data_IF_664019850559
#
_entry.id   IF_664019850559
#
_cell.length_a   1.000
_cell.length_b   1.000
_cell.length_c   1.000
_cell.angle_alpha   90.00
_cell.angle_beta   90.00
_cell.angle_gamma   90.00
#
_symmetry.space_group_name_H-M   'P 1'
#
loop_
_entity.id
_entity.type
_entity.pdbx_description
1 polymer ?
#
# COMPACT_ATOMS: atom_id res chain seq x y z
N UNK A 1 0.96 -10.36 -7.37
CA UNK A 1 1.81 -9.70 -6.68
C UNK A 1 2.70 -10.75 -6.28
N UNK A 2 3.96 -10.66 -6.75
CA UNK A 2 5.29 -11.19 -6.70
C UNK A 2 6.37 -10.29 -5.66
N UNK A 3 6.88 -11.81 -4.99
CA UNK A 3 8.15 -10.80 -4.08
C UNK A 3 9.07 -10.10 -5.01
N UNK A 4 9.82 -9.78 -4.75
CA UNK A 4 11.56 -9.12 -5.09
C UNK A 4 12.36 -10.01 -5.40
N UNK A 5 13.40 -9.94 -6.23
CA UNK A 5 14.72 -10.62 -5.81
C UNK A 5 15.00 -10.16 -4.46
N UNK A 6 15.94 -11.57 -3.51
CA UNK A 6 16.80 -10.98 -2.54
C UNK A 6 17.65 -10.25 -3.36
N UNK A 7 18.21 -9.08 -2.39
CA UNK A 7 19.06 -8.24 -2.99
C UNK A 7 20.83 -8.99 -2.85
N UNK A 8 22.02 -8.29 -3.21
CA UNK A 8 23.17 -8.55 -3.09
C UNK A 8 23.57 -8.50 -0.95
N UNK A 9 24.34 -9.32 -0.96
CA UNK A 9 25.19 -9.66 0.22
C UNK A 9 24.61 -8.29 1.47
N UNK A 10 25.43 -7.19 0.92
CA UNK A 10 25.03 -6.31 1.44
C UNK A 10 24.34 -5.46 2.42
N UNK A 11 22.75 -6.17 1.73
CA UNK A 11 21.44 -5.74 1.97
C UNK A 11 20.55 -6.87 2.55
N UNK A 12 21.05 -8.21 1.74
CA UNK A 12 20.70 -9.80 2.55
C UNK A 12 19.87 -10.02 3.90
N UNK A 13 20.21 -9.37 4.91
CA UNK A 13 19.90 -9.30 6.64
C UNK A 13 19.13 -8.71 6.51
N UNK A 14 18.99 -7.27 5.73
CA UNK A 14 17.63 -6.46 6.19
C UNK A 14 16.23 -6.87 5.07
N UNK A 15 16.90 -7.41 3.62
CA UNK A 15 15.52 -8.37 3.41
C UNK A 15 15.23 -9.36 3.55
N UNK A 16 15.45 -10.20 4.55
CA UNK A 16 15.41 -11.54 5.36
C UNK A 16 14.48 -10.36 6.09
N UNK A 17 14.82 -9.73 6.90
CA UNK A 17 14.09 -8.99 8.45
C UNK A 17 12.49 -8.52 7.95
N UNK A 18 12.51 -7.80 6.60
CA UNK A 18 11.29 -7.22 5.86
C UNK A 18 10.55 -8.64 5.50
N UNK A 19 11.03 -9.55 4.99
CA UNK A 19 9.88 -10.76 4.64
C UNK A 19 9.85 -11.04 6.31
N UNK A 20 10.36 -11.16 7.44
CA UNK A 20 9.88 -12.03 8.61
C UNK A 20 9.05 -11.20 9.46
N UNK A 21 9.12 -9.54 8.93
CA UNK A 21 7.78 -8.70 9.75
C UNK A 21 6.75 -9.02 9.25
N UNK A 22 5.45 -10.23 9.59
CA UNK A 22 4.70 -10.27 8.91
C UNK A 22 3.20 -9.95 9.52
N UNK A 23 3.14 -9.04 10.24
CA UNK A 23 2.23 -7.96 11.36
C UNK A 23 2.90 -7.05 11.20
N UNK A 24 1.24 -5.65 12.09
CA UNK A 24 1.70 -4.86 12.01
C UNK A 24 0.64 -4.55 13.28
N UNK A 25 0.88 -3.42 14.01
CA UNK A 25 0.76 -2.96 15.04
C UNK A 25 -0.89 -2.01 14.72
N UNK A 26 -1.75 -1.49 14.81
CA UNK A 26 -2.93 -0.86 14.08
C UNK A 26 -4.05 -0.18 15.21
N UNK A 27 -4.28 1.05 14.93
CA UNK A 27 -4.36 2.37 15.72
C UNK A 27 -5.74 1.62 16.30
N UNK A 28 -6.53 2.28 17.34
CA UNK A 28 -8.15 2.31 17.57
C UNK A 28 -8.83 2.14 16.22
N UNK A 29 -9.83 1.17 16.24
CA UNK A 29 -10.70 1.59 14.72
C UNK A 29 -11.34 2.97 14.63
N UNK A 30 -11.67 3.64 15.34
CA UNK A 30 -12.08 4.96 15.57
C UNK A 30 -11.34 5.60 15.06
N UNK A 31 -10.18 5.69 15.06
CA UNK A 31 -9.50 6.30 14.72
C UNK A 31 -9.26 6.33 12.80
N UNK A 32 -9.34 5.31 12.15
CA UNK A 32 -9.46 5.47 10.89
C UNK A 32 -10.84 5.39 10.14
N UNK A 33 -12.08 5.01 11.01
CA UNK A 33 -13.36 4.86 10.44
C UNK A 33 -13.89 6.09 10.03
N UNK A 34 -13.76 7.44 10.43
CA UNK A 34 -14.14 8.75 9.83
C UNK A 34 -13.63 8.96 8.69
N UNK A 35 -12.16 8.70 8.48
CA UNK A 35 -11.18 9.44 7.17
C UNK A 35 -10.98 8.53 6.02
N UNK A 36 -11.56 6.44 6.30
CA UNK A 36 -11.86 6.36 5.40
C UNK A 36 -12.93 6.37 5.08
N UNK A 37 -14.51 6.51 5.54
CA UNK A 37 -15.60 7.09 4.84
C UNK A 37 -15.67 8.01 4.39
N UNK A 38 -14.74 8.78 4.40
CA UNK A 38 -14.28 9.63 3.52
C UNK A 38 -14.04 9.86 2.29
N UNK A 39 -13.02 9.37 2.20
CA UNK A 39 -12.56 8.69 1.04
C UNK A 39 -13.46 8.08 0.37
N UNK A 40 -14.56 7.16 0.76
CA UNK A 40 -15.31 6.26 0.03
C UNK A 40 -16.46 7.56 -0.67
N UNK A 41 -16.42 8.17 0.26
CA UNK A 41 -17.81 9.62 -0.35
C UNK A 41 -17.25 10.07 -1.23
N UNK A 42 -15.95 10.96 -1.29
CA UNK A 42 -15.46 11.63 -2.04
C UNK A 42 -14.95 11.01 -3.39
N UNK A 43 -15.00 9.41 -3.32
CA UNK A 43 -14.48 8.80 -4.63
C UNK A 43 -16.13 8.82 -5.40
N UNK A 44 -17.21 9.04 -4.87
CA UNK A 44 -18.51 8.67 -5.31
C UNK A 44 -18.30 10.00 -6.14
N UNK A 45 -17.99 11.49 -5.94
CA UNK A 45 -18.07 12.26 -6.47
C UNK A 45 -17.40 12.23 -7.41
N UNK A 46 -16.32 12.07 -7.64
CA UNK A 46 -15.22 11.44 -8.80
C UNK A 46 -14.16 12.94 -8.55
N UNK A 47 -14.39 14.03 -7.53
CA UNK A 47 -13.69 14.91 -7.27
C UNK A 47 -12.23 14.90 -6.91
N UNK A 48 -11.26 14.85 -7.31
CA UNK A 48 -9.88 14.80 -6.66
C UNK A 48 -9.31 15.50 -5.86
N UNK A 49 -10.12 16.62 -5.11
CA UNK A 49 -9.81 17.29 -4.34
C UNK A 49 -10.59 16.87 -2.52
N UNK A 50 -11.40 16.13 -3.28
CA UNK A 50 -12.54 15.48 -1.88
C UNK A 50 -12.07 14.18 -1.15
N UNK A 51 -11.46 13.51 -2.44
CA UNK A 51 -10.58 12.55 -2.15
C UNK A 51 -9.53 12.25 -0.99
N UNK A 52 -8.97 14.16 -1.83
CA UNK A 52 -7.58 14.40 -0.94
C UNK A 52 -7.79 14.79 0.53
N UNK A 53 -8.58 15.32 0.66
CA UNK A 53 -8.99 15.34 2.02
C UNK A 53 -9.05 14.04 3.02
N UNK A 54 -9.78 13.23 2.28
CA UNK A 54 -10.23 11.71 3.31
C UNK A 54 -8.72 11.12 3.59
N UNK A 55 -7.87 11.19 2.31
CA UNK A 55 -6.53 10.19 2.22
C UNK A 55 -5.75 11.06 3.25
N UNK A 56 -5.68 12.66 3.33
CA UNK A 56 -4.51 13.79 4.48
C UNK A 56 -5.31 12.82 5.93
N UNK A 57 -6.33 12.65 6.20
CA UNK A 57 -6.95 12.41 7.33
C UNK A 57 -6.58 11.31 7.66
N UNK A 58 -6.52 10.13 7.08
CA UNK A 58 -6.08 9.17 7.31
C UNK A 58 -4.75 8.62 7.25
N UNK A 59 -3.90 9.58 6.55
CA UNK A 59 -2.48 8.85 6.69
C UNK A 59 -1.95 10.06 7.80
N UNK A 60 -2.72 10.73 7.89
CA UNK A 60 -2.36 12.09 9.36
C UNK A 60 -2.54 11.22 10.93
N UNK A 61 -3.32 9.97 10.43
CA UNK A 61 -4.10 9.38 12.03
C UNK A 61 -3.25 8.14 12.03
N UNK A 62 -2.72 8.00 11.14
CA UNK A 62 -1.55 6.51 10.81
C UNK A 62 0.03 6.94 11.45
N UNK A 63 0.04 8.23 10.73
CA UNK A 63 1.82 8.85 10.67
C UNK A 63 1.62 9.48 12.39
N UNK A 64 0.32 9.86 13.14
CA UNK A 64 0.36 9.78 14.42
C UNK A 64 0.46 9.06 15.05
N UNK A 65 0.13 7.74 14.96
CA UNK A 65 -0.17 6.19 15.74
C UNK A 65 0.95 5.82 15.50
N UNK A 66 1.93 5.89 14.69
CA UNK A 66 3.05 5.09 14.82
C UNK A 66 4.81 6.45 14.84
N UNK A 67 4.00 7.49 15.46
CA UNK A 67 5.03 8.72 15.91
C UNK A 67 6.03 8.54 14.77
N UNK A 68 5.65 8.58 13.96
CA UNK A 68 6.52 9.04 12.17
C UNK A 68 6.53 10.48 11.71
N UNK A 69 7.10 11.03 10.57
CA UNK A 69 7.18 11.82 10.00
C UNK A 69 5.47 11.65 9.34
N UNK A 70 4.56 13.15 9.29
CA UNK A 70 4.10 13.06 8.65
C UNK A 70 4.14 12.90 7.02
N UNK A 71 3.27 11.58 6.56
CA UNK A 71 2.88 10.87 5.01
C UNK A 71 1.91 11.99 4.63
N UNK A 72 3.02 12.75 3.03
CA UNK A 72 2.17 13.84 2.48
C UNK A 72 1.24 12.62 1.18
N UNK A 73 0.30 13.06 0.86
CA UNK A 73 -0.51 12.69 -0.60
C UNK A 73 -0.95 13.50 -1.82
N UNK A 74 -1.00 13.19 -2.80
CA UNK A 74 -1.84 13.78 -3.96
C UNK A 74 -2.79 12.26 -4.57
N UNK A 75 -3.57 13.13 -4.56
CA UNK A 75 -4.57 12.68 -5.53
C UNK A 75 -4.71 13.04 -6.89
N UNK A 76 -4.85 12.03 -7.78
CA UNK A 76 -4.27 12.23 -9.31
C UNK A 76 -5.46 12.05 -10.20
N UNK A 77 -5.63 12.43 -11.46
CA UNK A 77 -6.97 12.01 -12.21
C UNK A 77 -6.73 10.38 -12.79
N UNK A 78 -5.98 10.06 -13.97
CA UNK A 78 -5.55 9.13 -14.47
C UNK A 78 -4.15 9.40 -14.49
N UNK A 79 -3.25 8.02 -14.63
CA UNK A 79 -1.87 7.84 -14.70
C UNK A 79 -1.69 8.13 -16.72
N UNK A 80 -0.41 8.38 -16.48
CA UNK A 80 0.11 8.66 -18.22
C UNK A 80 0.32 7.28 -18.54
N UNK A 81 -0.51 6.82 -19.28
CA UNK A 81 -0.62 5.48 -20.71
C UNK A 81 0.85 4.82 -20.47
N UNK A 82 2.05 5.60 -20.47
CA UNK A 82 3.30 5.61 -20.82
C UNK A 82 4.41 6.02 -19.51
N UNK A 83 4.67 4.84 -18.86
CA UNK A 83 5.38 5.26 -17.64
C UNK A 83 7.05 4.16 -17.54
N UNK A 84 7.66 5.07 -17.84
CA UNK A 84 9.48 3.66 -17.92
C UNK A 84 9.89 4.06 -16.35
N UNK A 85 8.87 2.96 -15.78
CA UNK A 85 9.68 2.69 -14.24
C UNK A 85 10.18 1.39 -14.51
N UNK A 86 11.17 0.45 -13.73
CA UNK A 86 11.19 -0.24 -13.83
C UNK A 86 10.59 -1.16 -12.31
N UNK A 87 10.22 -0.54 -11.63
CA UNK A 87 9.26 -1.04 -10.54
C UNK A 87 7.94 -1.62 -10.23
N UNK A 88 8.04 -2.87 -9.81
CA UNK A 88 6.89 -4.21 -10.04
C UNK A 88 5.32 -3.40 -9.81
N UNK A 89 4.38 -3.63 -11.17
CA UNK A 89 2.94 -3.49 -10.89
C UNK A 89 2.22 -2.96 -10.07
N UNK A 90 2.57 -1.77 -9.39
CA UNK A 90 1.44 -1.35 -8.48
C UNK A 90 0.94 -0.10 -9.70
N UNK A 91 -0.21 -0.04 -10.13
CA UNK A 91 -0.91 0.47 -11.47
C UNK A 91 -1.48 1.71 -10.86
N UNK A 92 -1.66 2.08 -9.51
CA UNK A 92 -2.28 2.84 -9.16
C UNK A 92 -1.85 4.10 -7.87
N UNK A 93 -0.58 3.99 -7.47
CA UNK A 93 -0.11 4.85 -7.10
C UNK A 93 1.69 4.74 -6.48
N UNK A 94 2.32 5.34 -6.25
CA UNK A 94 3.51 5.73 -5.76
C UNK A 94 4.04 6.43 -4.59
N UNK A 95 4.82 5.59 -4.08
CA UNK A 95 5.65 5.99 -2.76
C UNK A 95 6.86 6.84 -3.06
N UNK A 96 7.14 8.31 -2.80
CA UNK A 96 8.44 9.05 -3.15
C UNK A 96 9.11 9.44 -1.80
N UNK A 97 10.21 8.53 -1.31
CA UNK A 97 11.14 8.72 -0.21
C UNK A 97 11.48 10.06 0.51
N UNK A 98 12.05 10.79 -0.95
CA UNK A 98 12.66 11.71 -1.02
C UNK A 98 11.98 12.97 -0.36
N UNK A 99 10.16 13.18 -1.00
CA UNK A 99 9.30 14.11 -0.54
C UNK A 99 8.49 13.58 0.81
N UNK A 100 8.53 12.26 0.94
CA UNK A 100 7.84 11.57 1.84
C UNK A 100 6.55 11.26 1.41
N UNK A 101 5.94 11.64 0.35
CA UNK A 101 4.72 12.26 -0.29
C UNK A 101 4.52 10.80 -1.08
N UNK A 102 3.38 10.31 -1.37
CA UNK A 102 2.21 9.19 -1.47
C UNK A 102 1.32 10.26 -2.57
N UNK A 103 1.58 9.39 -4.35
CA UNK A 103 1.23 9.55 -5.39
C UNK A 103 -0.55 8.35 -5.49
N UNK A 104 -1.42 9.33 -6.06
CA UNK A 104 -2.57 7.86 -6.05
C UNK A 104 -3.41 8.20 -7.29
N UNK A 105 -3.90 7.26 -8.16
CA UNK A 105 -4.55 7.88 -9.36
C UNK A 105 -5.70 7.06 -9.16
N UNK A 106 -6.38 7.72 -9.09
CA UNK A 106 -8.41 7.68 -8.96
C UNK A 106 -9.03 7.35 -10.10
N UNK A 107 -8.56 7.28 -11.46
CA UNK A 107 -9.29 7.20 -12.88
C UNK A 107 -8.09 5.68 -13.27
N UNK A 108 -9.03 4.61 -13.90
CA UNK A 108 -8.18 3.65 -14.50
C UNK A 108 -7.65 4.28 -15.92
N UNK A 109 -6.16 3.93 -16.06
CA UNK A 109 -5.59 4.39 -17.21
C UNK A 109 -5.91 4.02 -18.80
N UNK A 110 -6.94 3.08 -18.84
CA UNK A 110 -7.61 2.81 -20.34
C UNK A 110 -8.71 3.68 -20.27
N UNK A 111 -9.51 2.97 -19.39
CA UNK A 111 -11.38 4.24 -19.68
C UNK A 111 -11.75 5.37 -19.01
N UNK A 112 -10.36 5.67 -18.03
CA UNK A 112 -10.51 6.94 -17.66
C UNK A 112 -11.35 7.09 -16.17
N UNK A 113 -12.41 6.03 -15.98
CA UNK A 113 -13.59 5.73 -14.74
C UNK A 113 -12.77 5.51 -13.84
N UNK A 114 -13.57 6.00 -12.96
CA UNK A 114 -13.34 5.89 -11.31
C UNK A 114 -13.05 4.63 -11.12
N UNK A 115 -11.63 3.89 -10.06
CA UNK A 115 -11.33 2.60 -9.63
C UNK A 115 -12.81 2.60 -8.80
N UNK A 116 -12.40 0.90 -8.21
CA UNK A 116 -13.12 0.76 -6.94
C UNK A 116 -12.58 1.41 -6.18
N UNK A 117 -13.71 1.47 -4.77
CA UNK A 117 -13.03 2.01 -3.59
C UNK A 117 -11.95 1.13 -2.86
N UNK A 118 -12.14 -0.58 -3.05
CA UNK A 118 -11.04 -1.64 -2.24
C UNK A 118 -10.03 -1.47 -3.60
N UNK A 119 -9.68 -1.20 -4.90
CA UNK A 119 -8.73 -0.67 -5.57
C UNK A 119 -7.97 0.47 -4.68
N UNK A 120 -8.52 1.48 -4.76
CA UNK A 120 -8.03 2.76 -4.32
C UNK A 120 -7.69 2.57 -3.32
N UNK A 121 -8.47 2.36 -2.00
CA UNK A 121 -7.25 2.00 -0.48
C UNK A 121 -6.74 0.69 -0.42
N UNK A 122 -6.57 -0.04 -0.99
CA UNK A 122 -5.39 -1.32 -0.95
C UNK A 122 -4.01 -0.11 -1.59
N UNK A 123 -4.56 0.39 -2.44
CA UNK A 123 -3.02 1.06 -2.95
C UNK A 123 -2.64 2.21 -1.94
N UNK A 124 -3.34 3.24 -1.59
CA UNK A 124 -3.61 3.99 -0.60
C UNK A 124 -2.24 3.37 1.10
N UNK A 125 -3.12 1.26 1.02
CA UNK A 125 -2.10 1.21 2.20
C UNK A 125 -1.00 0.72 1.90
N UNK A 126 -0.97 0.18 1.09
CA UNK A 126 0.44 -0.36 -0.19
C UNK A 126 1.31 0.52 0.22
N UNK A 127 0.96 1.70 -0.19
CA UNK A 127 2.02 3.22 -0.58
C UNK A 127 2.76 3.45 0.86
N UNK A 128 1.43 3.57 1.71
CA UNK A 128 1.76 3.91 2.97
C UNK A 128 2.90 2.65 4.05
N UNK A 129 2.26 1.43 3.42
CA UNK A 129 3.46 0.47 4.03
C UNK A 129 5.05 0.81 3.76
N UNK A 130 5.40 1.39 2.71
CA UNK A 130 6.67 1.95 1.84
C UNK A 130 6.95 3.21 2.60
N UNK A 131 6.20 4.15 3.15
CA UNK A 131 6.07 4.53 4.15
C UNK A 131 6.78 4.89 5.24
N UNK A 132 6.06 3.38 6.15
CA UNK A 132 6.79 2.63 7.25
C UNK A 132 7.85 1.99 7.45
N UNK A 133 8.23 1.45 6.00
CA UNK A 133 9.70 0.68 5.49
C UNK A 133 10.57 2.00 5.97
N UNK A 134 10.54 2.94 5.09
CA UNK A 134 11.67 3.88 4.91
C UNK A 134 11.73 4.56 5.97
N UNK A 135 10.30 4.91 6.98
CA UNK A 135 10.76 5.92 7.76
C UNK A 135 10.70 5.29 9.34
N UNK A 136 9.80 4.17 9.56
CA UNK A 136 10.02 3.74 10.91
C UNK A 136 10.52 2.07 10.86
N UNK A 137 10.36 1.46 9.91
CA UNK A 137 11.39 0.07 10.28
C UNK A 137 12.66 -0.26 9.44
N UNK A 138 13.03 1.15 8.91
CA UNK A 138 14.15 1.28 7.97
C UNK A 138 14.85 0.62 6.98
N UNK A 139 13.92 0.07 6.44
CA UNK A 139 14.06 -0.58 5.26
C UNK A 139 14.51 0.18 3.94
N UNK A 140 16.09 0.56 3.38
CA UNK A 140 16.33 1.70 1.96
C UNK A 140 15.70 1.38 0.78
N UNK A 141 15.39 0.14 0.60
CA UNK A 141 14.55 -0.05 -0.59
C UNK A 141 13.19 -0.33 -0.82
N UNK A 142 12.74 -0.76 0.31
CA UNK A 142 11.22 -1.17 0.86
C UNK A 142 10.88 -2.30 0.03
N UNK A 143 11.17 -3.11 0.15
CA UNK A 143 11.71 -4.28 -1.35
C UNK A 143 10.06 -4.92 -0.62
N UNK A 144 9.30 -5.82 -2.02
CA UNK A 144 8.05 -6.12 -2.10
C UNK A 144 8.24 -7.82 -1.56
N UNK A 145 8.66 -7.78 -0.14
CA UNK A 145 8.74 -9.19 0.71
C UNK A 145 7.30 -9.93 0.74
N UNK A 146 7.20 -11.15 1.26
CA UNK A 146 5.98 -11.79 1.65
C UNK A 146 5.37 -10.90 3.17
N UNK A 147 6.32 -10.41 3.84
CA UNK A 147 6.16 -9.73 5.02
C UNK A 147 5.66 -8.70 4.65
N UNK A 148 6.28 -7.58 3.38
CA UNK A 148 5.35 -6.60 3.17
C UNK A 148 3.73 -6.43 2.97
N UNK A 149 3.69 -7.74 2.18
CA UNK A 149 2.53 -7.58 1.54
C UNK A 149 1.49 -8.28 2.56
N UNK A 150 1.92 -9.19 3.56
CA UNK A 150 1.20 -9.16 4.86
C UNK A 150 0.73 -7.90 5.57
N UNK A 151 1.70 -7.07 5.72
CA UNK A 151 1.45 -5.76 6.34
C UNK A 151 0.45 -5.03 5.83
N UNK A 152 0.84 -5.04 4.26
CA UNK A 152 -0.38 -3.96 3.61
C UNK A 152 -1.91 -4.56 3.15
N UNK A 153 -1.66 -5.92 3.40
CA UNK A 153 -2.91 -6.60 3.00
C UNK A 153 -3.91 -6.15 4.72
N UNK A 154 -2.57 -6.72 5.65
CA UNK A 154 -3.22 -6.43 7.34
C UNK A 154 -3.88 -4.77 7.11
N UNK A 155 -3.42 -4.17 7.19
CA UNK A 155 -3.59 -2.81 6.94
C UNK A 155 -5.05 -2.14 6.22
N UNK A 156 -5.08 -2.49 4.74
CA UNK A 156 -6.16 -2.64 3.97
C UNK A 156 -7.36 -3.47 4.59
N UNK A 157 -7.35 -4.80 5.16
CA UNK A 157 -8.29 -5.13 5.62
C UNK A 157 -8.85 -4.43 6.90
N UNK A 158 -7.89 -3.94 7.72
CA UNK A 158 -8.29 -3.32 8.71
C UNK A 158 -8.96 -2.09 8.64
N UNK A 159 -8.89 -1.81 7.59
CA UNK A 159 -9.29 0.22 7.27
C UNK A 159 -10.31 -0.42 6.70
N UNK A 160 -10.93 -1.05 5.74
CA UNK A 160 -11.67 -1.46 5.01
C UNK A 160 -12.94 -1.96 5.96
N UNK A 161 -12.69 -2.38 7.41
CA UNK A 161 -13.59 -2.98 8.34
C UNK A 161 -14.10 -4.40 7.52
N UNK A 162 -13.40 -5.62 6.95
CA UNK A 162 -13.16 -6.56 6.45
C UNK A 162 -12.17 -7.47 7.39
N UNK A 163 -12.87 -8.76 7.41
CA UNK A 163 -12.11 -9.90 7.94
C UNK A 163 -10.43 -10.39 7.87
N UNK A 164 -9.08 -9.85 8.30
CA UNK A 164 -8.28 -10.58 8.21
C UNK A 164 -8.16 -11.47 6.78
N UNK A 165 -7.21 -11.74 6.41
CA UNK A 165 -7.20 -12.46 5.05
C UNK A 165 -5.44 -13.01 4.97
N UNK A 166 -5.70 -14.11 5.21
CA UNK A 166 -4.65 -15.09 5.17
C UNK A 166 -3.78 -15.62 3.72
N UNK A 167 -2.69 -14.66 3.28
CA UNK A 167 -2.04 -14.77 2.01
C UNK A 167 -1.09 -16.18 2.14
N UNK A 168 -1.48 -16.99 1.71
CA UNK A 168 -0.67 -18.28 0.73
C UNK A 168 0.06 -18.00 -0.31
N UNK A 169 1.42 -18.92 -0.10
CA UNK A 169 2.76 -18.33 -0.83
C UNK A 169 2.54 -19.83 -1.53
N UNK A 170 3.23 -19.51 -3.09
CA UNK A 170 3.84 -20.56 -3.96
C UNK A 170 5.32 -19.87 -4.74
N UNK A 171 5.69 -20.69 -4.22
CA UNK A 171 7.25 -20.75 -5.15
C UNK A 171 7.12 -20.62 -6.80
N UNK A 172 8.05 -19.77 -6.75
CA UNK A 172 8.11 -19.44 -8.21
C UNK A 172 10.03 -19.99 -8.92
N UNK A 173 9.99 -20.35 -10.05
CA UNK A 173 11.77 -20.39 -10.03
C UNK A 173 12.68 -18.99 -9.99
N UNK A 174 13.73 -19.03 -9.51
CA UNK A 174 14.58 -18.09 -9.11
C UNK A 174 14.49 -17.67 -7.31
N UNK A 175 13.64 -18.48 -6.76
CA UNK A 175 13.29 -18.15 -5.17
C UNK A 175 12.70 -17.13 -5.04
N UNK A 176 11.79 -16.40 -5.69
CA UNK A 176 10.78 -15.58 -5.96
C UNK A 176 9.46 -16.56 -4.97
N UNK A 177 8.35 -15.72 -4.63
CA UNK A 177 7.31 -16.06 -4.33
C UNK A 177 6.03 -15.53 -4.58
N UNK A 178 5.00 -16.27 -5.45
CA UNK A 178 3.38 -15.22 -5.78
C UNK A 178 2.61 -15.76 -4.81
N UNK A 179 1.60 -14.99 -4.45
CA UNK A 179 0.15 -15.10 -3.53
C UNK A 179 -0.44 -16.10 -4.64
N UNK A 180 -1.03 -16.98 -3.96
CA UNK A 180 -1.66 -18.10 -4.12
C UNK A 180 -3.39 -17.84 -4.24
N UNK A 181 -3.72 -16.83 -5.40
CA UNK A 181 -4.98 -16.20 -5.00
C UNK A 181 -6.24 -17.43 -5.23
N UNK A 182 -6.29 -18.52 -5.92
CA UNK A 182 -7.44 -19.39 -5.57
C UNK A 182 -7.22 -19.97 -4.41
N UNK A 183 -5.97 -20.15 -3.77
CA UNK A 183 -6.46 -20.63 -2.01
C UNK A 183 -6.25 -19.67 -1.38
N UNK A 184 -5.60 -18.32 -1.47
CA UNK A 184 -6.46 -16.99 -0.42
C UNK A 184 -7.69 -16.63 -0.32
N UNK A 185 -8.13 -16.86 -1.74
CA UNK A 185 -10.03 -16.83 -1.69
C UNK A 185 -11.10 -18.18 -1.58
N UNK A 186 -10.70 -19.30 -0.51
CA UNK A 186 -11.31 -20.10 -0.19
C UNK A 186 -11.28 -20.54 1.04
N UNK A 187 -9.74 -20.01 1.91
CA UNK A 187 -9.85 -19.98 3.02
C UNK A 187 -9.72 -18.65 3.86
#
# INVERSE_FOLDING_TARGET
MLTDSPPGKGKLALFNESDRITTLLLPPPAALLGPTQLIAAGMQTGKAQEVRVGCEQFLQSLSRFYQVSPCGVRVLASRPLRIRENWSNELFGDYNPSTLAIRVWMRTAVKKDITSFGTFLSTLCHEYCHHLDFVHFKFPDSWHTRGFYQRAGALYHYARGTPPKRLYWASTSGGLWRIDWPRTNRG
#
